data_IF_412301301159
#
_entry.id   IF_412301301159
#
_cell.length_a   1.000
_cell.length_b   1.000
_cell.length_c   1.000
_cell.angle_alpha   90.00
_cell.angle_beta   90.00
_cell.angle_gamma   90.00
#
_symmetry.space_group_name_H-M   'P 1'
#
loop_
_entity.id
_entity.type
_entity.pdbx_description
1 polymer ?
#
# COMPACT_ATOMS: atom_id res chain seq x y z
N UNK A 1 4.46 9.34 -12.81
CA UNK A 1 3.44 8.40 -12.30
C UNK A 1 3.43 7.99 -10.83
N UNK A 2 3.12 9.12 -10.17
CA UNK A 2 3.11 9.20 -8.32
C UNK A 2 1.35 8.90 -8.18
N UNK A 3 0.24 10.28 -8.53
CA UNK A 3 -0.91 10.29 -7.82
C UNK A 3 -1.76 8.68 -7.53
N UNK A 4 -1.32 7.61 -8.39
CA UNK A 4 -2.20 6.42 -8.66
C UNK A 4 -1.38 5.55 -7.24
N UNK A 5 0.05 5.88 -6.70
CA UNK A 5 0.24 4.69 -5.51
C UNK A 5 -0.24 5.39 -4.04
N UNK A 6 -0.14 6.64 -3.92
CA UNK A 6 -0.94 7.44 -2.93
C UNK A 6 -2.53 7.03 -2.80
N UNK A 7 -2.98 6.70 -4.17
CA UNK A 7 -4.68 6.33 -4.05
C UNK A 7 -4.94 4.87 -3.81
N UNK A 8 -3.59 3.84 -4.25
CA UNK A 8 -4.02 2.67 -3.99
C UNK A 8 -3.70 2.72 -2.38
N UNK A 9 -3.10 3.35 -1.53
CA UNK A 9 -3.00 3.30 -0.38
C UNK A 9 -4.43 3.84 0.69
N UNK A 10 -5.03 4.93 -0.30
CA UNK A 10 -6.22 5.78 0.61
C UNK A 10 -5.23 6.55 1.53
N UNK A 11 -3.83 7.12 0.74
CA UNK A 11 -3.60 8.34 1.32
C UNK A 11 -3.15 9.39 0.63
N UNK A 12 -2.63 10.56 1.30
CA UNK A 12 -2.60 12.19 0.52
C UNK A 12 -0.73 11.51 0.56
N UNK A 13 -0.12 12.71 -0.57
CA UNK A 13 0.56 12.73 -1.04
C UNK A 13 1.73 13.60 0.34
N UNK A 14 0.94 14.44 1.22
CA UNK A 14 1.67 15.33 2.30
C UNK A 14 1.58 14.31 3.26
N UNK A 15 0.89 13.11 3.65
CA UNK A 15 1.33 12.29 4.82
C UNK A 15 2.45 12.31 5.50
N UNK A 16 2.53 11.62 6.62
CA UNK A 16 3.85 11.13 6.84
C UNK A 16 3.58 9.61 6.78
N UNK A 17 5.52 9.12 7.05
CA UNK A 17 5.67 8.28 6.99
C UNK A 17 5.26 7.17 7.55
N UNK A 18 4.58 7.41 8.97
CA UNK A 18 3.93 6.57 9.77
C UNK A 18 2.30 6.44 9.54
N UNK A 19 1.72 6.92 8.60
CA UNK A 19 0.59 7.15 8.45
C UNK A 19 0.43 6.28 7.07
N UNK A 20 1.31 6.33 6.61
CA UNK A 20 1.61 5.18 5.57
C UNK A 20 1.69 4.35 5.61
N UNK A 21 2.76 3.48 6.73
CA UNK A 21 2.87 2.30 7.35
C UNK A 21 1.56 1.65 8.04
N UNK A 22 0.52 3.05 8.80
CA UNK A 22 -0.77 2.15 9.19
C UNK A 22 -1.50 2.13 8.10
N UNK A 23 -1.76 2.85 6.96
CA UNK A 23 -2.54 2.54 6.08
C UNK A 23 -2.31 0.91 5.15
N UNK A 24 -0.72 0.75 4.57
CA UNK A 24 -0.36 -0.13 4.41
C UNK A 24 -0.61 -1.02 5.08
N UNK A 25 -0.34 -1.64 6.44
CA UNK A 25 -0.82 -2.30 7.46
C UNK A 25 -2.18 -2.96 7.73
N UNK A 26 -3.10 -2.02 7.49
CA UNK A 26 -4.56 -2.11 7.34
C UNK A 26 -5.20 -2.54 5.99
N UNK A 27 -4.83 -1.97 4.84
CA UNK A 27 -5.16 -2.84 3.89
C UNK A 27 -4.43 -4.15 3.64
N UNK A 28 -2.94 -4.08 3.96
CA UNK A 28 -2.40 -5.75 2.99
C UNK A 28 -2.83 -6.78 4.59
N UNK A 29 -3.70 -6.35 5.97
CA UNK A 29 -4.27 -7.21 6.35
C UNK A 29 -6.02 -7.49 6.35
N UNK A 30 -6.31 -6.52 5.45
CA UNK A 30 -7.68 -6.90 4.87
C UNK A 30 -7.41 -7.65 3.52
N UNK A 31 -6.78 -7.58 2.89
CA UNK A 31 -5.96 -7.95 1.48
C UNK A 31 -5.60 -9.22 1.60
N UNK A 32 -5.00 -9.42 2.70
CA UNK A 32 -4.22 -10.71 2.90
C UNK A 32 -4.49 -12.30 2.76
N UNK A 33 -3.55 -13.12 1.53
CA UNK A 33 -4.22 -14.21 0.85
C UNK A 33 -4.84 -14.70 1.98
N UNK A 34 -3.75 -15.37 2.84
CA UNK A 34 -4.31 -16.18 4.02
C UNK A 34 -5.57 -15.86 4.86
N UNK A 35 -6.31 -15.07 4.78
CA UNK A 35 -7.58 -14.28 5.64
C UNK A 35 -8.38 -14.56 4.21
N UNK A 36 -8.32 -14.40 3.76
CA UNK A 36 -8.91 -14.23 2.33
C UNK A 36 -8.99 -15.86 1.18
N UNK A 37 -8.80 -16.92 1.71
CA UNK A 37 -9.26 -18.11 1.73
C UNK A 37 -8.20 -18.23 -0.51
N UNK A 38 -6.95 -17.17 -0.47
CA UNK A 38 -6.42 -17.68 -1.80
C UNK A 38 -6.55 -16.75 -2.73
N UNK A 39 -7.92 -16.00 -2.62
CA UNK A 39 -8.72 -14.91 -3.48
C UNK A 39 -7.31 -14.48 -4.35
N UNK A 40 -7.48 -14.75 -5.98
CA UNK A 40 -6.46 -14.36 -6.93
C UNK A 40 -6.52 -12.91 -6.69
N UNK A 41 -7.50 -11.81 -6.55
CA UNK A 41 -8.09 -10.60 -6.86
C UNK A 41 -7.47 -10.70 -5.20
N UNK A 42 -7.45 -10.27 -4.43
CA UNK A 42 -7.04 -10.28 -3.11
C UNK A 42 -5.76 -10.09 -3.17
N UNK A 43 -5.23 -11.49 -3.92
CA UNK A 43 -3.56 -11.35 -4.26
C UNK A 43 -3.10 -10.24 -4.54
N UNK A 44 -3.69 -10.24 -5.94
CA UNK A 44 -3.39 -9.03 -7.22
C UNK A 44 -3.15 -7.63 -6.18
N UNK A 45 -4.40 -7.38 -5.49
CA UNK A 45 -4.70 -6.23 -4.95
C UNK A 45 -3.53 -6.07 -4.13
N UNK A 46 -2.81 -6.97 -2.92
CA UNK A 46 -2.01 -7.09 -2.01
C UNK A 46 -0.19 -6.85 -2.59
N UNK A 47 -0.25 -7.33 -4.04
CA UNK A 47 0.58 -6.71 -4.28
C UNK A 47 0.93 -5.24 -4.94
N UNK A 48 -0.02 -4.81 -5.56
CA UNK A 48 0.00 -3.49 -5.91
C UNK A 48 -0.32 -2.68 -4.37
N UNK A 49 -0.97 -3.49 -3.50
CA UNK A 49 -0.72 -2.28 -2.87
C UNK A 49 0.82 -2.16 -1.88
N UNK A 50 1.58 -3.45 -1.65
CA UNK A 50 2.88 -3.75 -1.19
C UNK A 50 4.17 -2.88 -2.37
N UNK A 51 3.88 -2.29 -3.37
CA UNK A 51 4.60 -1.96 -4.68
C UNK A 51 4.30 -0.44 -4.63
N UNK A 52 3.14 0.14 -4.29
CA UNK A 52 3.27 1.66 -3.95
C UNK A 52 3.34 1.77 -2.53
N UNK A 53 3.41 1.02 -1.81
CA UNK A 53 4.11 1.63 -0.39
C UNK A 53 5.66 1.90 -0.36
N UNK A 54 6.23 1.00 -1.53
CA UNK A 54 7.88 0.42 -1.33
C UNK A 54 8.44 1.71 -2.21
N UNK A 55 7.39 2.30 -3.39
CA UNK A 55 7.61 3.24 -4.14
C UNK A 55 7.52 4.28 -3.28
N UNK A 56 6.75 4.59 -2.90
CA UNK A 56 5.94 5.78 -1.75
C UNK A 56 7.01 6.09 -0.68
N UNK A 57 7.83 5.02 0.17
CA UNK A 57 8.79 5.23 0.82
C UNK A 57 10.10 5.15 0.36
N UNK A 58 10.56 5.04 -0.80
CA UNK A 58 11.81 5.12 -1.77
C UNK A 58 11.35 6.32 -1.69
N UNK A 59 10.36 7.25 -2.15
CA UNK A 59 10.66 8.57 -2.78
C UNK A 59 11.07 9.61 -1.10
N UNK A 60 10.18 9.33 -0.56
CA UNK A 60 10.15 9.81 1.05
C UNK A 60 11.68 9.58 1.73
N UNK A 61 12.31 8.71 1.53
CA UNK A 61 13.85 8.44 1.86
C UNK A 61 14.87 8.99 1.40
N UNK A 62 14.79 8.96 -0.30
CA UNK A 62 15.43 9.92 -1.25
C UNK A 62 15.15 11.36 -1.29
N UNK A 63 14.52 12.32 -0.41
CA UNK A 63 14.33 13.85 -0.33
C UNK A 63 14.91 14.15 0.92
#
# INVERSE_FOLDING_TARGET
MSNNHYKVLGVNANEDTETIKIAFKRLASKYHPDKNHNNSEYTELFYKIKNAYEEIMEYKNNG
#
